data_IF_592357789266
#
_entry.id   IF_592357789266
#
_cell.length_a   1.000
_cell.length_b   1.000
_cell.length_c   1.000
_cell.angle_alpha   90.00
_cell.angle_beta   90.00
_cell.angle_gamma   90.00
#
_symmetry.space_group_name_H-M   'P 1'
#
loop_
_entity.id
_entity.type
_entity.pdbx_description
1 polymer ?
#
# COMPACT_ATOMS: atom_id res chain seq x y z
N UNK A 1 -9.78 -8.04 -12.80
CA UNK A 1 -10.05 -7.32 -11.43
C UNK A 1 -11.66 -6.51 -11.70
N UNK A 2 -12.36 -6.64 -10.73
CA UNK A 2 -13.46 -5.77 -10.74
C UNK A 2 -13.11 -3.80 -10.47
N UNK A 3 -13.50 -3.11 -11.49
CA UNK A 3 -13.49 -1.81 -11.46
C UNK A 3 -13.93 -1.07 -10.66
N UNK A 4 -13.39 -0.38 -9.72
CA UNK A 4 -13.61 0.44 -8.38
C UNK A 4 -13.11 1.23 -7.43
N UNK A 5 -13.43 1.44 -6.24
CA UNK A 5 -12.92 1.81 -5.12
C UNK A 5 -12.77 1.14 -3.85
N UNK A 6 -11.82 0.35 -3.63
CA UNK A 6 -11.97 -0.28 -2.01
C UNK A 6 -11.04 0.13 -1.52
N UNK A 7 -11.50 -0.31 0.55
CA UNK A 7 -10.78 0.46 0.89
C UNK A 7 -10.91 -0.09 1.87
N UNK A 8 -9.23 0.01 2.82
CA UNK A 8 -9.70 -0.99 4.16
C UNK A 8 -8.64 -0.68 5.11
N UNK A 9 -8.91 -0.37 6.55
CA UNK A 9 -8.24 0.06 7.60
C UNK A 9 -7.71 -1.29 8.22
N UNK A 10 -6.13 -0.98 9.25
CA UNK A 10 -6.00 -1.43 10.04
C UNK A 10 -5.28 -1.16 11.24
N UNK A 11 -4.82 -1.74 12.06
CA UNK A 11 -4.30 -0.68 13.34
C UNK A 11 -3.22 -1.86 13.82
N UNK A 12 -1.84 -1.28 14.56
CA UNK A 12 -0.56 -1.87 15.36
C UNK A 12 -0.57 -1.80 16.08
N UNK A 13 -1.08 -2.01 17.37
CA UNK A 13 -0.76 -1.93 18.74
C UNK A 13 -0.26 -0.34 19.44
N UNK A 14 1.01 -0.76 19.02
CA UNK A 14 1.81 0.48 19.17
C UNK A 14 3.29 0.77 18.54
N UNK A 15 3.71 1.62 18.00
CA UNK A 15 4.84 2.06 17.40
C UNK A 15 6.37 1.63 18.19
N UNK A 16 6.60 1.02 18.92
CA UNK A 16 7.57 0.48 19.86
C UNK A 16 8.63 1.34 20.39
N UNK A 17 7.81 2.92 20.61
CA UNK A 17 8.45 3.96 21.59
C UNK A 17 7.47 4.52 22.44
N UNK A 18 5.92 4.72 22.24
CA UNK A 18 5.13 4.67 22.79
C UNK A 18 4.10 3.94 22.85
N UNK A 19 3.03 4.17 23.29
CA UNK A 19 1.53 3.06 23.45
C UNK A 19 0.70 3.45 22.73
N UNK A 20 0.77 4.25 21.91
CA UNK A 20 -0.16 4.74 21.22
C UNK A 20 -0.03 4.29 19.79
N UNK A 21 -1.68 3.32 19.40
CA UNK A 21 -2.25 2.95 18.63
C UNK A 21 -2.20 3.64 17.35
N UNK A 22 -1.43 2.52 15.98
CA UNK A 22 -1.08 3.11 15.32
C UNK A 22 -1.71 3.10 13.77
N UNK A 23 -2.72 3.67 13.38
CA UNK A 23 -3.81 3.58 12.24
C UNK A 23 -3.22 3.67 10.89
N UNK A 24 -3.47 2.82 10.30
CA UNK A 24 -3.24 2.38 8.47
C UNK A 24 -4.55 2.15 7.78
N UNK A 25 -4.27 3.53 6.87
CA UNK A 25 -5.67 3.15 5.70
C UNK A 25 -5.34 3.20 4.52
N UNK A 26 -6.28 2.61 4.13
CA UNK A 26 -5.59 2.19 2.44
C UNK A 26 -6.30 2.17 1.28
N UNK A 27 -6.81 3.35 0.46
CA UNK A 27 -7.42 2.86 -0.63
C UNK A 27 -7.06 2.17 -2.04
N UNK A 28 -7.36 1.55 -2.84
CA UNK A 28 -6.92 0.83 -4.01
C UNK A 28 -8.09 1.18 -5.15
N UNK A 29 -7.69 2.26 -6.27
CA UNK A 29 -8.49 2.15 -7.41
C UNK A 29 -8.26 1.44 -8.35
N UNK A 30 -9.22 0.74 -8.94
CA UNK A 30 -8.76 0.19 -9.97
C UNK A 30 -9.80 0.55 -11.47
N UNK A 31 -8.91 0.88 -12.40
CA UNK A 31 -9.42 1.50 -13.83
C UNK A 31 -9.26 1.10 -14.82
N UNK A 32 -9.29 1.64 -15.65
CA UNK A 32 -8.31 1.21 -16.82
C UNK A 32 -7.52 1.43 -16.97
N UNK A 33 -6.75 2.59 -16.34
CA UNK A 33 -5.08 2.92 -16.74
C UNK A 33 -4.43 2.22 -15.73
N UNK A 34 -4.66 1.23 -14.54
CA UNK A 34 -4.26 0.71 -13.77
C UNK A 34 -5.24 0.64 -12.82
N UNK A 35 -4.04 0.78 -11.49
CA UNK A 35 -4.18 0.15 -9.90
C UNK A 35 -3.46 1.59 -9.64
N UNK A 36 -4.14 2.44 -8.53
CA UNK A 36 -3.50 3.25 -7.62
C UNK A 36 -3.76 2.98 -6.04
N UNK A 37 -2.86 3.27 -5.29
CA UNK A 37 -2.89 3.32 -3.78
C UNK A 37 -2.69 4.29 -3.22
N UNK A 38 -3.64 4.93 -2.83
CA UNK A 38 -3.64 6.18 -1.48
C UNK A 38 -3.73 5.25 -0.01
N UNK A 39 -2.06 5.82 0.38
CA UNK A 39 -2.07 5.86 1.97
C UNK A 39 -2.47 6.94 2.52
N UNK A 40 -2.67 8.29 2.45
CA UNK A 40 -2.98 9.42 2.53
C UNK A 40 -3.68 9.04 3.74
N UNK A 41 -4.75 8.42 3.95
CA UNK A 41 -5.57 8.07 5.68
C UNK A 41 -5.11 7.67 6.72
N UNK A 42 -3.58 7.51 6.10
CA UNK A 42 -2.64 6.76 7.58
C UNK A 42 -2.36 7.68 8.53
N UNK A 43 -1.94 7.93 9.61
CA UNK A 43 -1.00 8.35 10.90
C UNK A 43 -0.54 8.72 9.92
N UNK A 44 0.65 10.30 10.71
CA UNK A 44 1.86 10.82 10.17
C UNK A 44 2.82 10.00 10.76
N UNK A 45 3.86 10.54 10.16
CA UNK A 45 5.19 9.57 9.86
C UNK A 45 5.65 10.00 12.14
N UNK A 46 5.94 9.32 12.73
CA UNK A 46 6.32 8.91 13.62
C UNK A 46 7.41 9.12 13.84
N UNK A 47 7.96 9.32 15.29
CA UNK A 47 9.64 9.61 15.66
C UNK A 47 9.70 7.97 16.35
N UNK A 48 9.36 6.97 15.91
CA UNK A 48 9.70 5.57 16.41
C UNK A 48 10.07 4.51 14.73
N UNK A 49 10.52 3.36 14.85
CA UNK A 49 11.23 2.20 14.34
C UNK A 49 9.55 1.99 13.16
N UNK A 50 8.75 2.13 13.70
CA UNK A 50 7.39 1.96 12.95
C UNK A 50 7.29 2.35 11.14
N UNK A 51 8.27 3.12 11.32
CA UNK A 51 8.08 3.95 10.18
C UNK A 51 8.54 3.08 8.67
N UNK A 52 7.77 3.30 7.56
CA UNK A 52 7.64 2.58 6.41
C UNK A 52 8.30 3.73 5.08
N UNK A 53 9.44 3.80 3.94
CA UNK A 53 9.66 4.43 3.40
C UNK A 53 8.67 4.30 2.27
N UNK A 54 9.04 4.91 0.84
CA UNK A 54 8.35 4.67 -0.28
C UNK A 54 8.49 3.32 -0.83
N UNK A 55 10.02 2.65 -1.15
CA UNK A 55 10.10 1.82 -0.91
C UNK A 55 9.39 0.26 -0.30
N UNK A 56 9.37 0.23 0.76
CA UNK A 56 8.95 -0.79 1.25
C UNK A 56 7.59 -0.62 1.21
N UNK A 57 6.50 0.35 1.33
CA UNK A 57 5.41 0.30 0.99
C UNK A 57 5.40 0.46 -0.57
N UNK A 58 5.63 0.40 -1.48
CA UNK A 58 5.69 0.19 -2.71
C UNK A 58 6.07 -1.38 -3.06
N UNK A 59 7.19 -2.21 -2.45
CA UNK A 59 7.12 -3.34 -2.57
C UNK A 59 5.89 -4.41 -1.63
N UNK A 60 4.86 -3.48 -0.85
CA UNK A 60 4.12 -4.06 -0.10
C UNK A 60 2.84 -4.49 -1.25
N UNK A 61 2.60 -3.47 -1.22
CA UNK A 61 1.43 -3.32 -2.70
C UNK A 61 1.60 -4.34 -3.61
N UNK A 62 2.97 -3.81 -4.58
CA UNK A 62 3.06 -5.06 -5.41
C UNK A 62 3.37 -6.25 -5.23
N UNK A 63 3.57 -6.92 -3.99
CA UNK A 63 3.51 -8.07 -3.42
C UNK A 63 2.06 -8.20 -3.41
N UNK A 64 1.08 -7.91 -2.65
CA UNK A 64 -0.14 -7.87 -2.75
C UNK A 64 -0.71 -8.30 -4.40
N UNK A 65 -0.58 -7.31 -5.01
CA UNK A 65 -0.64 -7.27 -6.65
C UNK A 65 -0.20 -8.67 -6.70
N UNK A 66 0.93 -9.17 -7.03
CA UNK A 66 1.31 -10.04 -7.79
C UNK A 66 0.72 -11.39 -6.96
N UNK A 67 0.43 -11.60 -5.76
CA UNK A 67 -0.07 -12.67 -5.12
C UNK A 67 -1.60 -12.79 -5.30
N UNK A 68 -2.61 -11.94 -5.88
CA UNK A 68 -3.78 -12.03 -6.41
C UNK A 68 -3.57 -12.14 -7.93
N UNK A 69 -2.46 -12.44 -8.88
CA UNK A 69 -2.38 -12.73 -9.84
C UNK A 69 -2.16 -13.79 -10.46
N UNK A 70 -2.67 -14.30 -11.73
CA UNK A 70 -2.77 -15.39 -12.13
C UNK A 70 -0.57 -16.13 -11.89
N UNK A 71 -0.71 -17.29 -11.75
CA UNK A 71 0.94 -17.75 -11.44
C UNK A 71 1.53 -17.38 -12.63
N UNK A 72 0.93 -17.64 -13.45
CA UNK A 72 1.96 -17.77 -15.08
C UNK A 72 1.99 -16.42 -15.86
N UNK A 73 1.60 -15.13 -14.77
CA UNK A 73 2.15 -13.83 -15.86
C UNK A 73 3.17 -14.08 -14.35
N UNK A 74 4.30 -13.67 -15.66
CA UNK A 74 5.67 -12.97 -15.54
C UNK A 74 5.82 -11.58 -14.90
N UNK A 75 6.77 -11.62 -13.56
CA UNK A 75 6.64 -10.50 -13.42
C UNK A 75 8.07 -9.97 -13.52
N UNK A 76 7.70 -8.42 -14.62
CA UNK A 76 9.01 -7.99 -15.31
C UNK A 76 8.60 -6.91 -15.22
N UNK A 77 9.35 -5.39 -15.68
CA UNK A 77 9.18 -3.84 -15.74
C UNK A 77 7.76 -3.32 -15.99
N UNK A 78 7.19 -4.13 -17.10
CA UNK A 78 5.62 -4.16 -17.75
C UNK A 78 5.00 -3.97 -16.45
N UNK A 79 5.00 -5.11 -15.52
CA UNK A 79 4.19 -5.34 -14.13
C UNK A 79 4.28 -4.28 -13.02
N UNK A 80 5.41 -3.50 -13.43
CA UNK A 80 5.38 -2.61 -12.34
C UNK A 80 5.16 -1.16 -12.55
N UNK A 81 5.17 -1.14 -14.14
CA UNK A 81 4.76 -0.11 -14.61
C UNK A 81 3.00 0.30 -15.25
N UNK A 82 2.22 -0.78 -15.02
CA UNK A 82 0.96 -1.01 -15.00
C UNK A 82 0.04 -1.10 -13.69
N UNK A 83 0.92 -1.34 -12.73
CA UNK A 83 0.40 -1.62 -11.33
C UNK A 83 0.45 -0.43 -10.46
N UNK A 84 0.85 0.41 -10.32
CA UNK A 84 1.22 1.46 -9.04
C UNK A 84 1.26 2.76 -9.39
N UNK A 85 -0.09 3.86 -9.66
CA UNK A 85 -0.32 4.92 -9.37
C UNK A 85 0.36 5.21 -7.32
N UNK A 86 1.11 5.71 -6.59
CA UNK A 86 1.37 5.57 -5.66
C UNK A 86 1.34 6.92 -5.27
N UNK A 87 0.04 7.08 -4.29
CA UNK A 87 -0.26 8.49 -3.25
C UNK A 87 0.04 8.51 -1.97
N UNK A 88 1.47 8.74 -1.06
CA UNK A 88 1.85 8.11 -0.34
C UNK A 88 1.67 8.96 1.03
N UNK A 89 0.96 9.22 2.11
CA UNK A 89 1.65 9.38 3.58
C UNK A 89 1.67 7.95 4.09
N UNK A 90 3.52 8.17 4.88
CA UNK A 90 3.64 7.69 5.55
C UNK A 90 3.87 7.75 6.50
N UNK A 91 3.64 6.72 7.30
CA UNK A 91 4.33 6.60 8.73
C UNK A 91 5.48 5.92 8.78
#
# INVERSE_FOLDING_TARGET
MPKGVFSAKGFVDNDGFTEEVVKLEISVTIDDNGVKFDTTGSDPQRRAPVNSTFAQTFSACAYALRALMDKDLPVNDGFYVMSTLMRLKVL
#
